data_IF_428834576562
#
_entry.id   IF_428834576562
#
_cell.length_a   1.000
_cell.length_b   1.000
_cell.length_c   1.000
_cell.angle_alpha   90.00
_cell.angle_beta   90.00
_cell.angle_gamma   90.00
#
_symmetry.space_group_name_H-M   'P 1'
#
loop_
_entity.id
_entity.type
_entity.pdbx_description
1 polymer ?
#
# COMPACT_ATOMS: atom_id res chain seq x y z
N UNK A 1 -24.96 -12.86 16.98
CA UNK A 1 -24.83 -11.26 17.32
C UNK A 1 -23.08 -11.41 17.77
N UNK A 2 -22.82 -10.31 16.93
CA UNK A 2 -21.20 -9.82 16.68
C UNK A 2 -21.11 -10.42 15.30
N UNK A 3 -21.49 -9.93 14.17
CA UNK A 3 -21.07 -10.00 12.54
C UNK A 3 -20.47 -8.74 12.74
N UNK A 4 -19.07 -8.52 12.24
CA UNK A 4 -17.87 -8.25 12.39
C UNK A 4 -17.89 -6.56 11.50
N UNK A 5 -17.28 -5.59 11.56
CA UNK A 5 -17.41 -4.28 10.66
C UNK A 5 -17.84 -4.21 9.70
N UNK A 6 -18.82 -4.47 8.83
CA UNK A 6 -19.22 -4.62 7.82
C UNK A 6 -18.64 -3.49 6.73
N UNK A 7 -18.99 -3.93 5.21
CA UNK A 7 -18.50 -2.69 4.32
C UNK A 7 -18.94 -0.96 5.05
N UNK A 8 -20.36 -1.29 5.10
CA UNK A 8 -20.90 -0.39 5.42
C UNK A 8 -20.78 0.66 6.45
N UNK A 9 -20.29 -0.24 7.86
CA UNK A 9 -19.85 0.42 8.87
C UNK A 9 -18.37 1.02 8.51
N UNK A 10 -17.50 0.58 7.59
CA UNK A 10 -16.10 0.76 7.40
C UNK A 10 -16.59 2.07 6.24
N UNK A 11 -17.55 2.66 5.70
CA UNK A 11 -17.77 3.51 4.73
C UNK A 11 -18.11 4.35 5.57
N UNK A 12 -18.95 4.45 6.58
CA UNK A 12 -19.39 5.61 7.49
C UNK A 12 -18.27 6.23 8.25
N UNK A 13 -17.05 5.22 8.34
CA UNK A 13 -16.02 5.99 9.29
C UNK A 13 -15.16 6.27 8.62
N UNK A 14 -14.97 6.03 7.67
CA UNK A 14 -14.43 6.75 6.01
C UNK A 14 -14.59 7.88 6.01
N UNK A 15 -16.39 8.49 5.92
CA UNK A 15 -16.67 9.72 5.62
C UNK A 15 -16.33 10.36 6.83
N UNK A 16 -16.54 10.07 7.67
CA UNK A 16 -16.34 10.93 8.95
C UNK A 16 -15.00 11.15 9.14
N UNK A 17 -13.94 10.88 9.10
CA UNK A 17 -12.74 10.62 8.41
C UNK A 17 -12.31 11.88 7.34
N UNK A 18 -12.92 11.59 6.39
CA UNK A 18 -12.71 12.57 5.40
C UNK A 18 -13.56 13.62 5.87
N UNK A 19 -14.54 13.83 6.33
CA UNK A 19 -15.04 15.32 7.09
C UNK A 19 -14.06 16.35 7.53
N UNK A 20 -13.60 15.52 9.36
CA UNK A 20 -12.30 16.19 9.36
C UNK A 20 -11.28 16.32 9.03
N UNK A 21 -10.51 15.49 8.32
CA UNK A 21 -9.22 15.77 7.25
C UNK A 21 -9.41 15.96 6.13
N UNK A 22 -10.30 16.22 5.70
CA UNK A 22 -10.68 16.60 4.23
C UNK A 22 -9.81 15.54 2.98
N UNK A 23 -10.49 15.25 2.23
CA UNK A 23 -10.08 14.59 1.31
C UNK A 23 -8.72 14.80 0.79
N UNK A 24 -8.34 16.06 0.17
CA UNK A 24 -7.22 16.41 -0.07
C UNK A 24 -5.92 15.83 1.20
N UNK A 25 -5.82 16.19 1.87
CA UNK A 25 -4.91 15.51 3.37
C UNK A 25 -4.83 13.65 3.48
N UNK A 26 -5.74 12.82 3.06
CA UNK A 26 -6.12 11.99 3.04
C UNK A 26 -4.64 11.45 1.10
N UNK A 27 -5.67 11.88 0.51
CA UNK A 27 -4.59 12.38 -0.74
C UNK A 27 -3.21 12.09 -0.87
N UNK A 28 -2.77 13.04 -0.32
CA UNK A 28 -1.47 13.13 0.09
C UNK A 28 -0.91 12.56 0.83
N UNK A 29 -1.32 12.17 2.33
CA UNK A 29 -0.39 10.85 2.39
C UNK A 29 -0.57 9.23 1.92
N UNK A 30 -1.80 9.68 1.30
CA UNK A 30 -1.77 8.21 0.31
C UNK A 30 -0.68 8.04 -0.94
N UNK A 31 -0.53 9.15 -1.39
CA UNK A 31 0.19 9.38 -2.42
C UNK A 31 1.89 9.59 -1.78
N UNK A 32 2.13 9.70 -0.69
CA UNK A 32 3.55 9.96 0.33
C UNK A 32 3.78 8.33 0.33
N UNK A 33 2.43 7.31 0.70
CA UNK A 33 2.57 6.05 1.13
C UNK A 33 2.99 5.50 0.05
N UNK A 34 2.78 5.54 -1.12
CA UNK A 34 2.07 5.08 -2.80
C UNK A 34 3.30 4.70 -3.27
N UNK A 35 4.61 5.98 -3.12
CA UNK A 35 5.44 6.18 -3.45
C UNK A 35 6.33 5.39 -3.13
N UNK A 36 6.57 5.42 -1.66
CA UNK A 36 7.41 4.76 -0.47
C UNK A 36 7.34 3.05 -1.09
N UNK A 37 5.71 2.49 -1.02
CA UNK A 37 5.49 1.01 -1.13
C UNK A 37 5.95 0.68 -2.76
N UNK A 38 6.19 1.56 -3.91
CA UNK A 38 6.75 1.62 -5.06
C UNK A 38 7.83 1.17 -5.35
N UNK A 39 8.67 2.08 -4.65
CA UNK A 39 10.05 2.31 -4.32
C UNK A 39 10.81 1.16 -3.93
N UNK A 40 10.10 0.38 -2.80
CA UNK A 40 10.41 -0.77 -2.19
C UNK A 40 10.09 -1.93 -3.11
N UNK A 41 8.91 -2.17 -3.38
CA UNK A 41 8.27 -2.82 -4.43
C UNK A 41 9.28 -3.35 -5.58
N UNK A 42 10.31 -2.10 -6.09
CA UNK A 42 11.00 -2.28 -7.16
C UNK A 42 12.32 -2.65 -6.75
N UNK A 43 12.47 -2.21 -5.17
CA UNK A 43 13.88 -2.98 -5.04
C UNK A 43 13.98 -4.46 -4.55
N UNK A 44 13.00 -4.63 -3.85
CA UNK A 44 12.55 -5.71 -3.48
C UNK A 44 12.59 -6.92 -5.53
N UNK A 45 12.14 -6.08 -6.30
CA UNK A 45 12.06 -6.93 -7.37
C UNK A 45 13.60 -7.18 -8.08
N UNK A 46 14.19 -6.09 -7.58
CA UNK A 46 15.35 -5.98 -8.53
C UNK A 46 16.16 -7.23 -7.99
N UNK A 47 16.56 -7.06 -6.40
CA UNK A 47 16.67 -7.69 -5.99
C UNK A 47 16.86 -9.10 -6.10
N UNK A 48 15.58 -10.30 -6.52
CA UNK A 48 14.90 -11.13 -6.89
C UNK A 48 15.89 -11.60 -8.40
N UNK A 49 15.69 -10.08 -8.96
CA UNK A 49 16.27 -10.59 -10.53
C UNK A 49 17.72 -10.32 -10.59
N UNK A 50 18.16 -9.83 -9.49
CA UNK A 50 20.13 -10.08 -9.16
C UNK A 50 20.01 -11.54 -9.11
N UNK A 51 19.22 -12.03 -8.24
CA UNK A 51 20.12 -13.77 -7.61
C UNK A 51 19.45 -14.62 -8.82
N UNK A 52 18.67 -14.13 -9.47
CA UNK A 52 17.92 -15.44 -10.51
C UNK A 52 19.17 -15.63 -11.26
N UNK A 53 20.06 -13.88 -11.59
CA UNK A 53 21.50 -14.01 -12.66
C UNK A 53 22.04 -14.90 -12.65
N UNK A 54 22.74 -14.57 -11.32
CA UNK A 54 24.16 -15.44 -10.27
C UNK A 54 24.49 -17.12 -10.26
N UNK A 55 23.12 -17.63 -10.82
CA UNK A 55 22.84 -18.86 -10.59
C UNK A 55 23.16 -19.65 -12.00
N UNK A 56 22.74 -18.71 -13.16
CA UNK A 56 22.72 -19.56 -14.68
C UNK A 56 24.46 -19.30 -15.30
N UNK A 57 24.95 -18.62 -13.98
CA UNK A 57 26.82 -18.36 -14.54
C UNK A 57 27.84 -19.52 -13.65
N UNK A 58 27.30 -20.43 -12.91
CA UNK A 58 27.91 -21.28 -12.08
C UNK A 58 27.84 -22.57 -12.70
N UNK A 59 26.98 -23.30 -13.35
CA UNK A 59 26.76 -24.23 -13.73
C UNK A 59 27.51 -24.87 -15.41
#
# INVERSE_FOLDING_TARGET
>A
MIGGLGIGELVIILVIVLLIFGPNKLGDVGSAIGRGISGFKRAMKDKDSEEDKEEDSKL
#
